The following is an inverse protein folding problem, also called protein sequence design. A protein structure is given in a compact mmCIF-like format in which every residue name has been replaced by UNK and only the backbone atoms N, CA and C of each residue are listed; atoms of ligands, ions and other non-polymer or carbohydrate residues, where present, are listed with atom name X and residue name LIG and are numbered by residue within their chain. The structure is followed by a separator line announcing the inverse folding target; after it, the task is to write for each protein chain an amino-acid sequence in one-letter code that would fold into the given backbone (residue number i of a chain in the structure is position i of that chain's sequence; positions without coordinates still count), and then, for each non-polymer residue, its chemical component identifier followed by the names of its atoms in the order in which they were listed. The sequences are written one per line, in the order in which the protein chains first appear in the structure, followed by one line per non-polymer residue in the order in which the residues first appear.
data_IF_916565371282
#
_entry.id   IF_916565371282
#
_cell.length_a   1.000
_cell.length_b   1.000
_cell.length_c   1.000
_cell.angle_alpha   90.00
_cell.angle_beta   90.00
_cell.angle_gamma   90.00
#
_symmetry.space_group_name_H-M   'P 1'
#
loop_
_entity.id
_entity.type
_entity.pdbx_description
1 polymer ?
#
# COMPACT_ATOMS: atom_id res chain seq x y z
N UNK A 1 6.62 4.01 58.51
CA UNK A 1 6.43 2.94 57.92
C UNK A 1 5.16 2.67 56.48
N UNK A 2 4.45 3.19 56.91
CA UNK A 2 3.36 3.01 55.91
C UNK A 2 3.51 3.85 54.61
N UNK A 3 4.39 5.03 54.34
CA UNK A 3 3.85 6.28 53.50
C UNK A 3 5.24 5.61 52.90
N UNK A 4 6.17 5.00 52.89
CA UNK A 4 7.58 4.19 52.09
C UNK A 4 6.75 3.18 50.86
N UNK A 5 6.04 2.69 51.86
CA UNK A 5 5.22 1.28 50.64
C UNK A 5 4.41 1.57 49.75
N UNK A 6 3.62 3.04 50.16
CA UNK A 6 3.04 3.56 49.17
C UNK A 6 3.89 4.21 47.85
N UNK A 7 4.24 4.62 48.08
CA UNK A 7 5.29 5.19 46.94
C UNK A 7 6.17 3.64 46.27
N UNK A 8 6.80 3.19 46.72
CA UNK A 8 7.24 1.87 46.24
C UNK A 8 6.01 1.40 45.28
N UNK A 9 4.99 1.08 46.15
CA UNK A 9 3.75 0.06 44.93
C UNK A 9 3.76 1.10 43.63
N UNK A 10 3.42 2.27 43.74
CA UNK A 10 3.11 3.74 42.68
C UNK A 10 4.28 3.56 41.37
N UNK A 11 5.60 3.52 41.93
CA UNK A 11 6.52 3.69 41.20
C UNK A 11 6.75 1.77 40.54
N UNK A 12 6.13 0.76 41.10
CA UNK A 12 6.36 -0.34 40.59
C UNK A 12 4.85 -0.64 39.66
N UNK A 13 3.94 0.16 39.54
CA UNK A 13 3.00 -0.01 39.31
C UNK A 13 3.21 1.00 37.98
N UNK A 14 3.60 1.62 37.72
CA UNK A 14 4.76 2.93 36.83
C UNK A 14 5.56 1.83 36.04
N UNK A 15 6.34 1.03 36.61
CA UNK A 15 7.40 0.24 35.33
C UNK A 15 6.35 -0.95 35.12
N UNK A 16 5.71 -1.52 35.64
CA UNK A 16 5.21 -2.64 35.06
C UNK A 16 4.02 -1.77 34.06
N UNK A 17 3.64 -0.96 34.05
CA UNK A 17 2.70 -0.35 32.92
C UNK A 17 3.45 0.19 32.03
N UNK A 18 4.46 1.02 32.27
CA UNK A 18 5.81 1.41 31.43
C UNK A 18 6.20 0.02 30.27
N UNK A 19 6.45 -1.23 31.25
CA UNK A 19 7.35 -2.13 30.61
C UNK A 19 6.23 -2.96 29.98
N UNK A 20 4.73 -2.95 30.25
CA UNK A 20 3.66 -3.43 29.18
C UNK A 20 3.74 -2.66 28.11
N UNK A 21 3.49 -1.53 28.72
CA UNK A 21 3.47 -0.43 27.38
C UNK A 21 4.98 -1.04 26.09
N UNK A 22 5.98 -0.87 27.07
CA UNK A 22 7.56 -1.15 25.87
C UNK A 22 7.32 -2.26 24.84
N UNK A 23 6.72 -3.21 25.62
CA UNK A 23 6.29 -4.41 25.34
C UNK A 23 5.41 -5.17 24.48
N UNK A 24 4.20 -4.13 24.59
CA UNK A 24 3.41 -3.49 23.92
C UNK A 24 3.64 -2.90 22.32
N UNK A 25 4.33 -2.19 22.41
CA UNK A 25 4.83 -1.38 21.45
C UNK A 25 5.96 -2.02 20.47
N UNK A 26 6.43 -3.39 20.86
CA UNK A 26 7.35 -4.02 20.24
C UNK A 26 8.71 -3.47 20.96
N UNK A 27 9.48 -4.32 21.40
CA UNK A 27 10.65 -4.24 21.32
C UNK A 27 10.80 -4.92 19.82
N UNK A 28 10.97 -3.71 18.93
CA UNK A 28 11.87 -3.92 17.66
C UNK A 28 12.53 -5.61 17.89
N UNK A 29 12.17 -6.54 17.16
CA UNK A 29 13.30 -7.66 17.02
C UNK A 29 14.29 -6.91 16.62
N UNK A 30 14.85 -6.13 16.95
CA UNK A 30 16.78 -6.44 16.94
C UNK A 30 17.20 -7.57 17.27
N UNK A 31 17.02 -8.73 16.55
CA UNK A 31 17.90 -9.49 16.42
C UNK A 31 19.03 -9.47 15.90
N UNK A 32 19.76 -9.34 16.79
CA UNK A 32 21.06 -9.53 16.02
C UNK A 32 21.61 -10.72 15.44
N UNK A 33 21.44 -11.10 14.37
CA UNK A 33 21.56 -11.82 13.30
C UNK A 33 23.34 -12.08 13.39
N UNK A 34 23.72 -13.24 13.68
CA UNK A 34 25.52 -13.65 13.83
C UNK A 34 26.24 -14.00 12.08
N UNK A 35 27.31 -13.85 11.99
CA UNK A 35 27.60 -14.29 10.91
C UNK A 35 27.57 -15.70 10.17
N UNK A 36 27.15 -16.44 11.37
CA UNK A 36 26.79 -18.21 10.64
C UNK A 36 25.26 -17.83 10.01
N UNK A 37 23.87 -16.75 10.26
CA UNK A 37 22.72 -16.47 9.65
C UNK A 37 23.34 -16.52 7.85
N UNK A 38 24.45 -15.61 7.96
CA UNK A 38 24.91 -15.23 6.42
C UNK A 38 25.33 -16.43 5.87
N UNK A 39 25.53 -17.53 5.95
CA UNK A 39 26.62 -19.04 5.71
C UNK A 39 25.76 -19.65 4.74
N UNK A 40 23.98 -19.55 5.23
CA UNK A 40 22.98 -20.09 4.76
C UNK A 40 22.89 -20.01 3.62
N UNK A 41 22.40 -18.87 3.23
CA UNK A 41 22.35 -17.89 2.19
C UNK A 41 23.35 -18.50 1.07
N UNK A 42 22.83 -19.09 -0.04
CA UNK A 42 23.14 -19.43 -1.17
C UNK A 42 23.49 -18.09 -2.13
N UNK A 43 24.41 -17.54 -1.92
CA UNK A 43 24.40 -16.15 -2.56
C UNK A 43 25.08 -16.62 -4.55
N UNK A 44 24.25 -17.92 -4.65
CA UNK A 44 24.19 -18.02 -6.28
C UNK A 44 23.45 -17.36 -7.57
N UNK A 45 22.00 -16.76 -6.14
CA UNK A 45 20.80 -16.48 -7.20
C UNK A 45 20.74 -14.87 -6.60
N UNK A 46 21.84 -14.12 -6.91
CA UNK A 46 22.37 -12.39 -7.47
C UNK A 46 21.29 -12.28 -8.69
N UNK A 47 20.27 -11.80 -8.73
CA UNK A 47 19.99 -10.80 -9.82
C UNK A 47 19.69 -9.89 -9.19
N UNK A 48 20.94 -8.38 -9.54
CA UNK A 48 20.56 -6.81 -8.55
C UNK A 48 19.14 -6.82 -9.40
N UNK A 49 18.17 -6.28 -8.32
CA UNK A 49 17.09 -5.23 -8.78
C UNK A 49 17.71 -5.21 -9.93
N UNK A 50 16.06 -5.24 -11.18
CA UNK A 50 16.61 -4.32 -12.49
C UNK A 50 16.45 -3.47 -12.07
N UNK A 51 17.58 -2.36 -12.18
CA UNK A 51 17.60 -1.49 -12.45
C UNK A 51 17.34 -0.71 -13.82
N UNK A 52 16.24 -0.60 -14.27
CA UNK A 52 15.89 0.12 -15.45
C UNK A 52 16.82 1.61 -15.45
N UNK A 53 17.91 0.99 -16.32
CA UNK A 53 18.35 2.04 -16.60
C UNK A 53 17.48 2.84 -17.52
N UNK A 54 17.70 4.34 -17.58
CA UNK A 54 16.86 4.98 -17.82
C UNK A 54 16.89 5.37 -19.71
N UNK A 55 18.67 4.29 -19.69
CA UNK A 55 18.94 4.15 -21.56
C UNK A 55 18.10 3.46 -22.35
N UNK A 56 17.12 2.55 -21.62
CA UNK A 56 16.27 1.19 -22.15
C UNK A 56 14.87 1.56 -22.56
N UNK A 57 14.41 3.55 -22.07
CA UNK A 57 13.74 3.90 -22.44
C UNK A 57 14.10 4.32 -24.07
N UNK A 58 13.50 3.28 -24.92
CA UNK A 58 13.16 4.03 -26.60
C UNK A 58 12.00 4.51 -26.56
N UNK A 59 12.49 5.71 -27.37
CA UNK A 59 11.49 7.51 -27.21
C UNK A 59 10.69 6.88 -27.90
N UNK A 60 9.61 5.95 -27.42
CA UNK A 60 8.41 5.60 -28.19
C UNK A 60 7.06 6.55 -28.18
N UNK A 61 7.73 7.69 -29.05
CA UNK A 61 6.53 8.53 -29.31
C UNK A 61 5.76 7.78 -30.43
N UNK A 62 4.86 7.46 -29.39
CA UNK A 62 3.24 7.12 -30.09
C UNK A 62 2.39 8.56 -30.19
N UNK A 63 2.08 9.39 -31.26
CA UNK A 63 0.91 10.12 -31.37
C UNK A 63 -0.44 9.87 -30.83
N UNK A 64 -0.48 9.32 -30.01
CA UNK A 64 -1.78 9.60 -28.94
C UNK A 64 -1.37 9.53 -28.13
N UNK A 65 -2.01 10.78 -27.29
CA UNK A 65 -1.50 11.88 -26.01
C UNK A 65 -2.78 10.98 -25.28
N UNK A 66 -2.38 10.06 -24.40
CA UNK A 66 -3.14 9.55 -23.64
C UNK A 66 -3.23 10.37 -22.83
N UNK A 67 -4.75 10.65 -22.47
CA UNK A 67 -5.25 11.67 -22.01
C UNK A 67 -4.82 11.56 -20.09
N UNK A 68 -4.36 11.89 -19.02
CA UNK A 68 -4.17 11.11 -17.88
C UNK A 68 -5.12 12.07 -17.06
N UNK A 69 -5.47 11.83 -16.23
CA UNK A 69 -5.99 12.35 -14.84
C UNK A 69 -5.47 12.20 -13.43
N UNK A 70 -5.34 13.15 -12.82
CA UNK A 70 -5.05 12.72 -11.48
C UNK A 70 -5.99 13.36 -10.19
N UNK A 71 -6.20 11.49 -9.60
CA UNK A 71 -7.33 12.36 -8.61
C UNK A 71 -7.36 11.91 -7.16
N UNK A 72 -7.69 13.05 -6.52
CA UNK A 72 -7.27 12.85 -4.94
C UNK A 72 -8.72 12.83 -4.54
N UNK A 73 -8.97 12.08 -3.71
CA UNK A 73 -10.34 11.89 -3.12
C UNK A 73 -10.56 12.11 -1.54
N UNK A 74 -11.21 12.69 -0.47
CA UNK A 74 -10.44 13.26 0.58
C UNK A 74 -11.78 13.27 1.42
N UNK A 75 -12.24 12.72 2.64
CA UNK A 75 -13.03 12.66 3.67
C UNK A 75 -13.70 13.62 3.83
N UNK A 76 -12.91 14.56 4.21
CA UNK A 76 -12.97 16.53 4.79
C UNK A 76 -12.05 17.07 4.33
N UNK A 77 -12.03 18.19 4.00
CA UNK A 77 -10.79 18.73 4.05
C UNK A 77 -9.84 18.88 4.73
N UNK A 78 -9.20 18.47 4.76
CA UNK A 78 -7.75 18.42 6.20
C UNK A 78 -7.18 19.47 5.82
N UNK A 79 -6.83 20.71 7.15
CA UNK A 79 -5.68 21.66 6.80
C UNK A 79 -4.17 20.53 6.69
N UNK A 80 -4.14 19.50 7.68
CA UNK A 80 -3.23 18.78 7.28
C UNK A 80 -2.50 18.12 6.54
N UNK A 81 -2.81 18.21 5.30
CA UNK A 81 -2.32 17.61 3.74
C UNK A 81 -2.18 18.72 2.88
N UNK A 82 -2.15 19.53 3.17
CA UNK A 82 -2.63 21.20 2.14
C UNK A 82 -1.13 20.97 1.50
N UNK A 83 -0.04 20.73 1.79
CA UNK A 83 1.32 20.59 1.23
C UNK A 83 1.33 19.81 -0.20
N UNK A 84 1.40 18.23 0.28
CA UNK A 84 1.01 17.23 -0.97
C UNK A 84 -0.18 17.20 -1.52
N UNK A 85 -1.38 18.04 -1.59
CA UNK A 85 -2.40 18.38 -2.37
C UNK A 85 -2.12 19.29 -3.47
N UNK A 86 -1.58 20.54 -2.85
CA UNK A 86 -0.83 21.58 -3.57
C UNK A 86 0.64 21.27 -4.63
N UNK A 87 1.04 20.30 -3.88
CA UNK A 87 2.41 19.85 -4.98
C UNK A 87 1.95 18.93 -6.25
N UNK A 88 0.97 18.01 -5.82
CA UNK A 88 0.06 17.39 -7.24
C UNK A 88 -0.61 18.45 -8.06
N UNK A 89 -1.40 19.31 -7.47
CA UNK A 89 -2.25 20.34 -8.42
C UNK A 89 -1.02 20.92 -8.78
N UNK A 90 0.41 21.72 -8.25
CA UNK A 90 1.48 21.97 -9.59
C UNK A 90 1.61 21.19 -10.44
N UNK A 91 2.39 20.05 -10.34
CA UNK A 91 2.44 19.36 -11.03
C UNK A 91 1.28 18.60 -12.08
N UNK A 92 0.37 18.74 -12.04
CA UNK A 92 -0.76 18.90 -12.75
C UNK A 92 -0.49 19.67 -13.49
N UNK A 93 -0.57 21.03 -13.34
CA UNK A 93 -0.50 22.21 -14.01
C UNK A 93 0.58 22.66 -14.78
N UNK A 94 1.79 21.96 -14.42
CA UNK A 94 3.04 22.11 -15.36
C UNK A 94 2.86 20.97 -16.11
N UNK A 95 2.73 20.02 -16.27
CA UNK A 95 2.67 18.67 -17.27
C UNK A 95 1.78 18.76 -17.87
N UNK A 96 0.54 19.13 -17.89
CA UNK A 96 -0.41 19.42 -18.67
C UNK A 96 -1.28 18.05 -18.09
N UNK A 97 -1.37 18.08 -17.26
CA UNK A 97 -2.36 16.92 -16.79
C UNK A 97 -3.77 17.39 -16.30
N UNK A 98 -4.85 16.78 -16.27
CA UNK A 98 -6.12 16.90 -15.74
C UNK A 98 -6.07 16.91 -14.04
N UNK A 99 -6.48 17.31 -13.21
CA UNK A 99 -6.25 17.15 -11.99
C UNK A 99 -7.91 17.58 -11.21
N UNK A 100 -8.43 16.62 -10.29
CA UNK A 100 -9.46 16.34 -10.15
C UNK A 100 -9.38 16.19 -8.25
N UNK A 101 -9.56 17.16 -7.38
CA UNK A 101 -9.68 17.29 -6.22
C UNK A 101 -11.05 17.38 -5.58
N UNK A 102 -11.53 15.59 -4.95
CA UNK A 102 -13.07 15.87 -4.35
C UNK A 102 -12.79 15.78 -3.04
N UNK A 103 -13.71 16.68 -2.18
CA UNK A 103 -13.87 16.54 -0.87
C UNK A 103 -15.12 16.20 -0.47
N UNK A 104 -15.35 15.01 -0.39
CA UNK A 104 -16.28 14.13 0.07
C UNK A 104 -17.29 14.49 0.74
N UNK A 105 -16.95 15.41 2.25
CA UNK A 105 -18.12 15.86 3.01
C UNK A 105 -18.60 16.70 2.59
N UNK A 106 -18.59 17.50 1.07
CA UNK A 106 -19.21 18.67 1.05
C UNK A 106 -20.12 18.15 -0.49
N UNK A 107 -20.17 16.96 -0.88
CA UNK A 107 -20.88 16.45 -1.71
C UNK A 107 -21.94 15.76 -1.63
N UNK A 108 -23.43 15.79 -1.41
CA UNK A 108 -23.96 14.97 -0.43
C UNK A 108 -24.39 13.88 -1.64
N UNK A 109 -24.39 14.54 -3.15
CA UNK A 109 -24.48 13.59 -4.06
C UNK A 109 -24.06 12.35 -4.58
N UNK A 110 -22.53 12.67 -3.94
CA UNK A 110 -21.51 11.67 -3.76
C UNK A 110 -21.94 10.91 -2.70
N UNK A 111 -22.43 11.58 -1.36
CA UNK A 111 -22.96 10.33 -0.35
C UNK A 111 -23.97 9.72 -0.49
N UNK A 112 -24.76 10.01 -1.34
CA UNK A 112 -26.15 9.23 -1.17
C UNK A 112 -25.77 8.22 -2.51
N UNK A 113 -24.66 8.38 -3.78
CA UNK A 113 -24.35 7.53 -4.36
C UNK A 113 -23.10 6.28 -3.96
N UNK A 114 -22.54 6.77 -3.12
CA UNK A 114 -21.20 6.09 -2.53
C UNK A 114 -21.56 5.91 -1.18
N UNK A 115 -22.60 5.04 -0.82
CA UNK A 115 -22.62 4.84 0.66
C UNK A 115 -21.53 3.62 1.30
N UNK A 116 -20.82 3.72 1.32
CA UNK A 116 -19.53 2.75 1.86
C UNK A 116 -19.20 2.94 3.01
N UNK A 117 -20.09 1.78 4.10
CA UNK A 117 -19.35 2.57 5.59
C UNK A 117 -17.92 2.87 5.61
N UNK A 118 -16.97 2.43 4.89
CA UNK A 118 -15.73 2.91 5.44
C UNK A 118 -15.04 3.83 4.19
N UNK A 119 -14.75 4.82 4.42
CA UNK A 119 -14.19 5.99 3.75
C UNK A 119 -13.19 5.76 2.47
N UNK A 120 -12.29 4.53 3.18
CA UNK A 120 -10.95 4.16 2.06
C UNK A 120 -11.83 3.03 0.92
N UNK A 121 -13.13 2.53 1.01
CA UNK A 121 -13.76 1.74 -0.33
C UNK A 121 -14.47 2.84 -0.48
N UNK A 122 -15.44 3.94 -0.07
CA UNK A 122 -15.86 5.05 -0.12
C UNK A 122 -15.51 5.90 -1.56
N UNK A 123 -13.75 6.06 -1.59
CA UNK A 123 -13.26 6.99 -2.50
C UNK A 123 -12.89 5.93 -3.68
N UNK A 124 -13.12 4.30 -4.27
CA UNK A 124 -13.15 3.62 -5.31
C UNK A 124 -14.24 3.79 -6.03
N UNK A 125 -15.64 4.06 -5.25
CA UNK A 125 -16.39 4.17 -5.75
C UNK A 125 -17.22 5.49 -6.62
N UNK A 126 -16.31 6.61 -5.54
CA UNK A 126 -16.27 7.81 -6.23
C UNK A 126 -15.63 8.14 -7.16
N UNK A 127 -14.23 7.45 -7.64
CA UNK A 127 -13.58 7.17 -8.81
C UNK A 127 -14.33 6.52 -9.37
N UNK A 128 -15.20 5.82 -9.63
CA UNK A 128 -15.95 4.97 -10.81
C UNK A 128 -16.89 5.72 -11.08
N UNK A 129 -17.20 6.70 -10.38
CA UNK A 129 -18.55 7.82 -10.88
C UNK A 129 -17.87 8.74 -11.70
N UNK A 130 -16.74 9.16 -11.24
CA UNK A 130 -16.11 10.37 -11.51
C UNK A 130 -15.43 9.61 -13.25
N UNK A 131 -14.92 8.38 -13.10
CA UNK A 131 -14.56 7.94 -14.17
C UNK A 131 -15.68 7.48 -15.49
N UNK A 132 -16.83 7.67 -15.03
CA UNK A 132 -18.09 7.74 -16.05
C UNK A 132 -18.50 8.86 -16.27
N UNK A 133 -18.37 10.04 -15.82
CA UNK A 133 -18.79 11.36 -16.40
C UNK A 133 -17.88 12.12 -17.27
N UNK A 134 -16.34 12.00 -17.09
CA UNK A 134 -15.01 12.66 -17.65
C UNK A 134 -14.65 11.37 -18.51
N UNK A 135 -13.83 12.20 -19.90
CA UNK A 135 -13.57 11.47 -20.96
C UNK A 135 -12.23 11.70 -20.14
N UNK A 136 -11.00 10.89 -20.01
CA UNK A 136 -9.41 10.55 -20.11
C UNK A 136 -9.24 9.13 -20.15
N UNK A 137 -8.26 8.82 -21.05
CA UNK A 137 -7.76 7.39 -21.08
C UNK A 137 -7.25 6.71 -19.75
N UNK A 138 -6.63 7.63 -18.82
CA UNK A 138 -5.94 7.23 -17.49
C UNK A 138 -6.10 7.74 -16.62
N UNK A 139 -6.21 7.34 -15.48
CA UNK A 139 -6.46 7.75 -13.72
C UNK A 139 -5.67 7.47 -13.22
N UNK A 140 -4.44 7.92 -12.95
CA UNK A 140 -3.76 8.31 -11.63
C UNK A 140 -4.80 8.97 -9.92
N UNK A 141 -4.61 7.17 -9.48
CA UNK A 141 -5.27 7.93 -7.54
C UNK A 141 -5.00 7.60 -7.05
N UNK A 142 -5.18 8.82 -6.41
CA UNK A 142 -3.47 9.18 -5.02
C UNK A 142 -4.50 9.40 -3.91
N UNK A 143 -3.82 8.60 -2.77
CA UNK A 143 -3.70 9.44 -1.68
C UNK A 143 -3.46 10.87 -0.91
N UNK A 144 -3.67 11.28 0.07
CA UNK A 144 -4.16 12.51 0.21
C UNK A 144 -2.42 12.82 0.92
N UNK A 145 -1.63 11.96 1.13
CA UNK A 145 -0.41 11.76 1.80
C UNK A 145 0.41 11.46 1.11
N UNK A 146 0.02 11.75 -0.49
CA UNK A 146 1.12 11.18 -0.85
C UNK A 146 1.83 12.71 -2.40
N UNK A 147 2.94 12.98 -1.81
CA UNK A 147 3.46 14.26 -2.91
C UNK A 147 4.10 13.93 -4.02
N UNK A 148 4.60 15.11 -4.76
CA UNK A 148 5.32 15.13 -5.80
C UNK A 148 6.56 15.50 -5.37
N UNK A 149 7.75 14.64 -5.48
CA UNK A 149 9.48 15.20 -4.99
C UNK A 149 10.01 15.69 -6.52
N UNK A 150 9.84 14.73 -7.86
CA UNK A 150 10.67 15.01 -8.96
C UNK A 150 9.68 15.31 -9.78
N UNK A 151 9.45 17.12 -10.01
CA UNK A 151 7.82 17.00 -10.88
C UNK A 151 8.73 17.06 -12.73
N UNK A 152 9.92 16.50 -12.64
CA UNK A 152 10.57 16.39 -14.13
C UNK A 152 10.12 15.42 -14.89
N UNK A 153 10.01 14.45 -13.69
CA UNK A 153 9.43 13.01 -14.20
C UNK A 153 8.13 13.30 -15.13
N UNK A 154 7.59 11.89 -15.66
CA UNK A 154 6.34 12.14 -15.98
C UNK A 154 5.37 10.66 -16.15
N UNK A 155 4.01 10.47 -15.67
CA UNK A 155 3.42 9.78 -15.43
C UNK A 155 3.51 8.52 -16.82
N UNK A 156 3.81 9.17 -18.23
CA UNK A 156 3.77 7.81 -19.07
C UNK A 156 4.50 7.43 -18.94
N UNK A 157 6.14 7.47 -18.15
CA UNK A 157 6.74 6.12 -17.56
C UNK A 157 6.37 5.00 -17.02
N UNK A 158 5.18 5.38 -16.02
CA UNK A 158 4.88 4.39 -15.62
C UNK A 158 3.29 3.38 -16.20
N UNK A 159 2.97 4.14 -17.37
CA UNK A 159 2.23 3.49 -18.17
C UNK A 159 3.04 2.38 -19.39
N UNK A 160 2.06 0.44 -18.64
CA UNK A 160 3.21 -0.03 -19.10
C UNK A 160 2.69 -0.56 -20.84
N UNK A 161 3.74 -0.36 -21.72
CA UNK A 161 3.78 -0.39 -23.03
C UNK A 161 2.78 -1.69 -23.49
N UNK A 162 2.50 -2.42 -22.96
CA UNK A 162 1.18 -3.65 -22.96
C UNK A 162 0.09 -2.98 -23.15
N UNK A 163 -0.14 -2.73 -24.39
CA UNK A 163 -1.58 -1.58 -24.71
C UNK A 163 -2.54 -2.54 -24.23
N UNK A 164 -2.73 -3.78 -23.70
CA UNK A 164 -3.47 -5.00 -23.00
C UNK A 164 -3.86 -4.87 -21.52
N UNK A 165 -2.65 -3.92 -21.21
CA UNK A 165 -3.15 -3.45 -19.48
C UNK A 165 -4.34 -2.29 -19.25
N UNK A 166 -4.59 -2.60 -18.14
CA UNK A 166 -6.19 -1.43 -18.04
C UNK A 166 -5.68 -1.14 -16.41
N UNK A 167 -5.27 -2.04 -15.56
CA UNK A 167 -4.91 -1.61 -14.05
C UNK A 167 -3.47 -1.64 -13.54
N UNK A 168 -2.93 -1.16 -13.23
CA UNK A 168 -1.53 -0.84 -12.55
C UNK A 168 -1.41 -1.09 -11.02
N UNK A 169 -0.86 -1.88 -10.42
CA UNK A 169 -0.54 -1.51 -8.88
C UNK A 169 0.82 -2.02 -8.69
N UNK A 170 1.34 -1.40 -7.69
CA UNK A 170 3.05 -1.95 -7.43
C UNK A 170 2.41 -2.46 -6.25
N UNK A 171 3.84 -3.33 -5.42
CA UNK A 171 4.27 -3.97 -4.18
C UNK A 171 4.72 -2.77 -3.17
N UNK A 172 3.98 -2.45 -2.27
CA UNK A 172 4.93 -1.86 -1.21
C UNK A 172 6.20 -1.83 -1.15
N UNK A 173 7.54 -1.05 -0.38
CA UNK A 173 8.24 -1.66 -0.09
C UNK A 173 8.69 -2.76 1.16
N UNK A 174 8.05 -2.32 2.11
CA UNK A 174 8.57 -2.87 3.56
C UNK A 174 7.36 -3.91 3.92
N UNK A 175 6.66 -4.42 3.09
CA UNK A 175 5.52 -5.67 3.11
C UNK A 175 4.88 -6.16 2.13
N UNK A 176 4.61 -7.47 2.33
CA UNK A 176 3.70 -8.43 1.48
C UNK A 176 2.56 -7.62 0.25
N UNK A 177 2.49 -6.20 0.93
CA UNK A 177 1.39 -5.64 0.40
C UNK A 177 0.64 -5.24 -0.79
N UNK A 178 -0.03 -5.10 -1.23
CA UNK A 178 0.04 -4.12 -2.61
C UNK A 178 -0.57 -2.92 -2.71
N UNK A 179 0.14 -1.45 -2.62
CA UNK A 179 -0.51 -0.33 -3.08
C UNK A 179 -1.82 -0.12 -3.03
N UNK A 180 -2.78 0.32 -1.79
CA UNK A 180 -4.16 0.47 -2.41
C UNK A 180 -4.65 1.93 -2.59
N UNK A 181 -3.58 2.89 -1.91
CA UNK A 181 -3.75 4.34 -1.77
C UNK A 181 -3.04 4.73 -3.10
N UNK A 182 -2.78 4.21 -4.15
CA UNK A 182 -2.22 4.70 -5.32
C UNK A 182 -1.88 3.79 -6.69
N UNK A 183 -3.01 4.01 -7.47
CA UNK A 183 -2.83 2.88 -8.86
C UNK A 183 -3.21 3.81 -9.88
N UNK A 184 -2.71 3.29 -11.46
CA UNK A 184 -2.91 3.59 -12.85
C UNK A 184 -4.11 2.76 -12.83
N UNK A 185 -5.29 2.96 -13.64
CA UNK A 185 -6.61 2.76 -13.84
C UNK A 185 -6.56 3.15 -15.23
N UNK A 186 -7.29 2.45 -16.42
CA UNK A 186 -7.14 2.92 -17.90
C UNK A 186 -8.97 2.87 -17.85
N UNK A 187 -9.73 4.12 -18.54
CA UNK A 187 -10.84 3.82 -18.66
C UNK A 187 -11.65 3.24 -19.30
N UNK A 188 -12.38 2.16 -18.78
CA UNK A 188 -12.56 0.42 -19.49
C UNK A 188 -13.96 0.06 -18.74
N UNK A 189 -14.81 -0.71 -19.33
CA UNK A 189 -15.61 -1.21 -18.70
C UNK A 189 -15.24 -2.16 -17.61
N UNK A 190 -14.01 -3.06 -18.19
CA UNK A 190 -13.52 -3.82 -16.78
C UNK A 190 -13.10 -3.12 -15.44
N UNK A 191 -12.65 -2.51 -15.65
CA UNK A 191 -12.00 -1.31 -14.78
C UNK A 191 -13.42 -0.57 -14.07
N UNK A 192 -13.97 -0.51 -14.04
CA UNK A 192 -15.47 0.15 -13.94
C UNK A 192 -15.86 -0.70 -12.64
N UNK A 193 -16.14 -1.93 -13.17
CA UNK A 193 -16.46 -3.26 -12.94
C UNK A 193 -15.35 -3.66 -11.40
N UNK A 194 -14.41 -3.68 -12.11
CA UNK A 194 -13.10 -3.83 -10.86
C UNK A 194 -13.31 -2.77 -9.41
N UNK A 195 -13.27 -1.88 -10.15
CA UNK A 195 -13.61 -0.51 -9.02
C UNK A 195 -14.97 -0.66 -8.16
N UNK A 196 -16.50 -1.27 -8.62
CA UNK A 196 -17.36 -0.98 -8.30
C UNK A 196 -17.54 -2.23 -7.42
N UNK A 197 -16.71 -3.37 -7.82
CA UNK A 197 -16.54 -4.75 -6.73
C UNK A 197 -15.75 -4.20 -5.43
N UNK A 198 -14.53 -3.94 -5.63
CA UNK A 198 -13.48 -3.19 -4.99
C UNK A 198 -14.38 -2.35 -3.68
N UNK A 199 -15.48 -1.33 -3.91
CA UNK A 199 -15.64 -0.59 -3.22
C UNK A 199 -16.79 -1.10 -2.50
N UNK A 200 -17.40 -2.01 -2.93
CA UNK A 200 -18.21 -2.94 -2.31
C UNK A 200 -17.79 -4.41 -1.78
N UNK A 201 -16.56 -4.12 -1.64
CA UNK A 201 -15.75 -5.65 -0.82
C UNK A 201 -15.69 -5.05 0.59
N UNK A 202 -15.77 -3.92 1.21
CA UNK A 202 -16.21 -3.46 2.76
C UNK A 202 -17.43 -3.99 3.45
N UNK A 203 -18.55 -3.83 2.96
CA UNK A 203 -20.15 -4.22 2.57
C UNK A 203 -20.33 -5.37 2.64
N UNK A 204 -19.77 -6.10 1.79
CA UNK A 204 -20.00 -7.87 1.61
C UNK A 204 -19.33 -8.56 1.85
N UNK A 205 -18.21 -8.80 2.89
CA UNK A 205 -17.51 -9.55 3.36
C UNK A 205 -17.73 -10.46 4.00
N UNK A 206 -18.89 -11.39 4.14
CA UNK A 206 -19.00 -12.62 4.70
C UNK A 206 -19.45 -13.76 4.27
N UNK A 207 -18.47 -14.69 4.76
CA UNK A 207 -18.70 -16.20 3.83
C UNK A 207 -17.94 -16.39 2.68
N UNK A 208 -16.91 -17.25 3.06
CA UNK A 208 -16.01 -17.95 2.09
C UNK A 208 -14.84 -19.06 3.10
N UNK A 209 -15.18 -19.86 3.57
CA UNK A 209 -14.43 -21.34 4.06
C UNK A 209 -13.44 -21.61 3.30
N UNK A 210 -12.53 -22.08 4.22
CA UNK A 210 -11.24 -22.92 3.45
C UNK A 210 -11.03 -24.00 3.16
N UNK A 211 -12.16 -25.08 3.81
CA UNK A 211 -12.35 -26.26 3.87
C UNK A 211 -13.59 -26.90 2.97
N UNK A 212 -13.19 -27.53 2.01
CA UNK A 212 -13.60 -28.20 1.39
C UNK A 212 -14.59 -29.84 2.12
N UNK A 213 -15.07 -30.30 2.06
CA UNK A 213 -16.19 -31.28 2.69
C UNK A 213 -16.12 -31.52 4.16
N UNK A 214 -17.30 -31.71 4.51
CA UNK A 214 -18.32 -32.52 5.89
C UNK A 214 -17.86 -32.27 7.16
N UNK A 215 -16.65 -31.41 7.42
CA UNK A 215 -16.59 -31.52 8.76
C UNK A 215 -15.91 -29.98 9.46
N UNK A 216 -15.85 -29.10 8.34
CA UNK A 216 -14.85 -27.71 8.61
C UNK A 216 -16.30 -26.80 8.32
N UNK A 217 -17.49 -27.13 8.29
CA UNK A 217 -18.73 -26.15 8.12
C UNK A 217 -19.22 -25.87 9.65
N UNK A 218 -18.63 -26.56 10.62
CA UNK A 218 -19.51 -26.14 12.22
C UNK A 218 -18.88 -25.34 13.33
N UNK A 219 -17.73 -25.26 12.85
CA UNK A 219 -16.69 -24.25 13.51
C UNK A 219 -16.57 -23.02 13.44
N UNK A 220 -17.05 -22.35 11.40
CA UNK A 220 -17.43 -21.15 11.04
C UNK A 220 -18.63 -20.64 10.99
N UNK A 221 -19.86 -21.46 12.22
CA UNK A 221 -20.99 -21.00 12.15
C UNK A 221 -21.69 -21.15 13.52
N UNK A 222 -21.63 -19.85 13.92
CA UNK A 222 -22.39 -19.55 15.14
C UNK A 222 -22.73 -19.20 16.57
N UNK A 223 -21.49 -18.94 16.82
CA UNK A 223 -20.74 -18.48 18.28
C UNK A 223 -19.92 -17.64 18.76
N UNK A 224 -18.99 -16.32 17.79
CA UNK A 224 -18.34 -15.64 18.12
C UNK A 224 -19.03 -14.23 17.85
N UNK A 225 -20.15 -13.58 16.93
CA UNK A 225 -20.86 -12.99 17.02
C UNK A 225 -21.46 -12.19 17.67
N UNK A 226 -22.43 -13.04 19.64
CA UNK A 226 -23.23 -12.23 20.56
C UNK A 226 -22.33 -11.39 21.55
N UNK A 227 -21.14 -11.94 21.40
CA UNK A 227 -20.25 -11.47 23.27
C UNK A 227 -19.27 -10.46 22.95
N UNK A 228 -19.48 -9.39 22.25
CA UNK A 228 -18.34 -8.17 22.56
C UNK A 228 -19.26 -6.56 22.84
N UNK A 229 -19.43 -6.52 24.24
CA UNK A 229 -20.07 -5.30 24.38
C UNK A 229 -18.74 -4.28 23.89
N UNK A 230 -18.63 -3.48 23.10
CA UNK A 230 -18.24 -2.03 23.01
C UNK A 230 -18.50 -1.08 23.92
N UNK A 231 -17.08 -0.67 24.75
CA UNK A 231 -16.49 0.24 24.39
C UNK A 231 -15.28 0.62 24.58
N UNK A 232 -14.37 0.27 23.93
CA UNK A 232 -12.46 0.50 24.53
C UNK A 232 -11.81 0.62 23.46
N UNK A 233 -12.39 1.83 22.39
CA UNK A 233 -11.39 2.26 21.23
C UNK A 233 -9.93 3.08 21.51
N UNK A 234 -8.88 2.24 21.70
CA UNK A 234 -7.32 3.08 21.84
C UNK A 234 -7.10 3.14 20.56
N UNK A 235 -6.49 4.51 20.40
CA UNK A 235 -5.57 4.63 18.97
C UNK A 235 -5.18 3.69 18.56
N UNK A 236 -3.92 2.62 19.32
CA UNK A 236 -3.38 1.55 18.27
C UNK A 236 -4.58 0.75 17.42
N UNK A 237 -5.81 0.39 17.71
CA UNK A 237 -6.87 -0.18 17.34
C UNK A 237 -7.32 0.46 15.41
N UNK A 238 -7.40 1.66 16.04
CA UNK A 238 -7.68 2.73 14.64
C UNK A 238 -6.52 2.52 13.88
N UNK A 239 -5.33 2.03 13.93
CA UNK A 239 -4.37 2.06 13.11
C UNK A 239 -4.33 0.48 12.40
N UNK A 240 -4.51 -0.08 13.08
CA UNK A 240 -4.73 -1.46 12.99
C UNK A 240 -5.83 -2.04 11.76
N UNK A 241 -6.89 -0.93 12.12
CA UNK A 241 -8.19 -1.40 11.20
C UNK A 241 -7.59 -1.02 9.93
N UNK A 242 -7.37 0.32 10.11
CA UNK A 242 -6.55 1.22 8.65
C UNK A 242 -5.62 -0.06 7.75
N UNK A 243 -4.80 -0.62 8.34
CA UNK A 243 -3.35 -1.29 7.42
C UNK A 243 -4.89 -2.75 7.51
N UNK A 244 -5.64 -2.88 7.77
CA UNK A 244 -6.31 -4.47 7.64
C UNK A 244 -7.23 -4.60 6.17
N UNK A 245 -7.81 -2.74 6.03
CA UNK A 245 -8.00 -2.80 5.29
C UNK A 245 -7.82 -2.47 3.71
N UNK A 246 -6.34 -2.02 4.02
CA UNK A 246 -5.61 -1.98 2.45
C UNK A 246 -4.69 -3.17 2.07
N UNK A 247 -4.83 -3.92 2.99
CA UNK A 247 -4.33 -5.34 2.79
C UNK A 247 -5.58 -6.01 2.00
N UNK A 248 -6.68 -5.78 1.48
CA UNK A 248 -8.26 -6.51 1.17
C UNK A 248 -8.06 -5.99 -0.55
N UNK A 249 -7.28 -5.11 -0.94
CA UNK A 249 -6.82 -4.92 -2.59
C UNK A 249 -6.04 -6.32 -2.76
N UNK A 250 -5.56 -6.88 -2.02
CA UNK A 250 -5.01 -8.48 -2.61
C UNK A 250 -6.19 -9.23 -3.11
N UNK A 251 -7.07 -9.01 -1.84
CA UNK A 251 -7.92 -10.39 -1.92
C UNK A 251 -9.48 -10.28 -3.36
N UNK A 252 -9.25 -8.84 -3.44
CA UNK A 252 -10.25 -7.97 -4.77
C UNK A 252 -9.82 -8.13 -6.01
N UNK A 253 -7.97 -8.37 -6.27
CA UNK A 253 -7.62 -8.55 -7.09
C UNK A 253 -7.18 -9.98 -7.70
N UNK A 254 -7.43 -11.09 -6.52
CA UNK A 254 -7.66 -12.55 -6.58
C UNK A 254 -8.79 -12.82 -6.71
N UNK A 255 -9.71 -12.27 -6.31
CA UNK A 255 -11.13 -12.95 -7.07
C UNK A 255 -11.58 -12.03 -8.31
N UNK A 256 -11.44 -11.30 -8.46
CA UNK A 256 -11.57 -10.53 -9.86
C UNK A 256 -10.83 -10.95 -11.05
N UNK A 257 -9.86 -11.36 -10.85
CA UNK A 257 -8.79 -11.50 -11.88
C UNK A 257 -8.47 -13.25 -12.29
N UNK A 258 -8.18 -13.74 -10.74
CA UNK A 258 -8.09 -14.66 -11.07
C UNK A 258 -8.75 -15.90 -10.59
N UNK A 259 -10.48 -16.26 -10.63
CA UNK A 259 -11.43 -16.99 -9.93
C UNK A 259 -11.15 -18.34 -9.86
N UNK A 260 -10.09 -18.65 -10.43
CA UNK A 260 -9.46 -20.26 -10.40
C UNK A 260 -8.93 -20.38 -9.02
N UNK A 261 -8.34 -19.01 -8.67
CA UNK A 261 -7.78 -19.40 -7.11
C UNK A 261 -8.40 -19.23 -6.15
N UNK A 262 -9.48 -18.78 -6.03
CA UNK A 262 -10.85 -18.21 -5.19
C UNK A 262 -10.75 -19.10 -3.70
N UNK A 263 -10.42 -20.27 -3.95
CA UNK A 263 -10.68 -21.59 -2.87
C UNK A 263 -9.53 -20.93 -1.96
N UNK A 264 -8.54 -20.56 -2.83
CA UNK A 264 -7.07 -20.57 -1.98
C UNK A 264 -6.92 -19.22 -1.13
N UNK A 265 -7.76 -18.48 -1.88
CA UNK A 265 -7.72 -16.86 -1.52
C UNK A 265 -8.57 -16.99 -0.51
N UNK A 266 -9.84 -17.90 -0.19
CA UNK A 266 -10.53 -17.96 0.83
C UNK A 266 -9.85 -18.25 1.72
N UNK A 267 -9.04 -19.17 1.75
CA UNK A 267 -8.08 -19.51 2.59
C UNK A 267 -7.01 -18.59 3.31
N UNK A 268 -6.45 -17.76 2.20
CA UNK A 268 -5.71 -16.58 2.91
C UNK A 268 -6.68 -15.81 3.81
N UNK A 269 -8.16 -15.35 3.49
CA UNK A 269 -8.95 -14.67 3.75
C UNK A 269 -9.37 -15.49 5.50
N UNK A 270 -9.36 -16.44 5.63
CA UNK A 270 -9.40 -16.65 6.64
C UNK A 270 -8.79 -16.31 8.15
N UNK A 271 -7.27 -15.92 7.65
CA UNK A 271 -6.73 -15.87 8.75
C UNK A 271 -6.76 -14.10 9.16
N UNK A 272 -7.11 -13.59 7.51
CA UNK A 272 -7.18 -11.71 8.11
C UNK A 272 -8.48 -11.86 8.93
N UNK A 273 -9.41 -12.87 8.56
CA UNK A 273 -10.83 -12.55 9.64
C UNK A 273 -10.55 -13.21 10.90
N UNK A 274 -10.12 -13.79 11.11
CA UNK A 274 -9.68 -14.95 12.43
C UNK A 274 -8.66 -13.91 13.36
N UNK A 275 -7.49 -13.24 12.90
CA UNK A 275 -6.96 -12.52 13.08
C UNK A 275 -7.24 -11.11 13.87
N UNK A 276 -6.29 -10.63 15.26
CA UNK A 276 -6.78 -10.09 15.97
C UNK A 276 -5.68 -9.29 16.17
N UNK A 277 -3.92 -9.14 15.53
CA UNK A 277 -3.03 -8.83 15.37
C UNK A 277 -2.24 -8.68 14.22
N UNK A 278 -0.80 -7.68 13.94
CA UNK A 278 -0.37 -7.53 13.01
C UNK A 278 0.10 -8.95 12.44
N UNK A 279 0.33 -9.92 13.33
CA UNK A 279 0.84 -10.65 12.61
C UNK A 279 -0.03 -11.57 11.62
N UNK A 280 -1.06 -12.10 12.43
CA UNK A 280 -2.27 -12.40 11.36
C UNK A 280 -2.24 -11.71 10.27
N UNK A 281 -2.43 -10.44 10.19
CA UNK A 281 -2.35 -9.85 8.94
C UNK A 281 -1.10 -9.87 7.79
N UNK A 282 -0.15 -9.86 8.48
CA UNK A 282 0.80 -9.98 7.28
C UNK A 282 1.23 -11.64 7.23
N UNK A 283 0.67 -12.29 7.85
CA UNK A 283 0.51 -14.05 7.45
C UNK A 283 -0.51 -14.02 6.24
N UNK A 284 -1.58 -13.18 6.05
CA UNK A 284 -2.06 -13.23 5.02
C UNK A 284 -1.75 -12.41 3.76
N UNK A 285 -1.36 -11.48 4.37
CA UNK A 285 -0.24 -10.51 2.94
C UNK A 285 0.80 -11.56 2.18
N UNK A 286 1.33 -12.09 2.92
CA UNK A 286 2.51 -13.32 2.44
C UNK A 286 0.99 -14.38 1.36
N UNK A 287 0.33 -14.74 2.47
CA UNK A 287 -0.24 -16.03 1.57
C UNK A 287 -0.78 -15.30 0.23
N UNK A 288 -1.13 -14.44 0.18
CA UNK A 288 -1.80 -13.47 -1.07
C UNK A 288 -0.69 -13.13 -2.17
N UNK A 289 0.27 -12.34 -1.58
CA UNK A 289 1.34 -12.30 -2.64
C UNK A 289 1.81 -13.79 -3.07
N UNK A 290 2.10 -15.13 -2.04
CA UNK A 290 2.57 -16.26 -2.74
C UNK A 290 1.20 -16.70 -3.48
N UNK A 291 -0.12 -16.30 -3.64
CA UNK A 291 -0.56 -16.69 -4.39
C UNK A 291 -0.66 -16.01 -5.87
N UNK A 292 -0.05 -14.59 -6.25
CA UNK A 292 0.11 -14.16 -7.13
C UNK A 292 1.38 -13.58 -7.81
N UNK A 293 2.60 -14.59 -7.02
CA UNK A 293 3.54 -14.80 -7.33
C UNK A 293 3.55 -16.22 -8.07
N UNK A 294 3.28 -17.19 -8.05
CA UNK A 294 2.39 -18.27 -8.71
C UNK A 294 2.14 -17.90 -10.00
N UNK A 295 1.74 -17.09 -10.89
CA UNK A 295 1.34 -16.60 -11.67
C UNK A 295 2.20 -15.65 -12.68
N UNK A 296 2.47 -16.24 -13.86
CA UNK A 296 3.25 -15.65 -15.03
C UNK A 296 2.74 -13.89 -15.55
N UNK A 297 3.37 -13.44 -15.70
CA UNK A 297 3.56 -11.73 -15.75
C UNK A 297 2.88 -11.41 -16.95
N UNK A 298 2.91 -12.72 -17.98
CA UNK A 298 2.55 -12.28 -19.13
C UNK A 298 0.86 -12.83 -18.83
N UNK A 299 0.44 -13.69 -18.47
CA UNK A 299 -0.65 -14.14 -18.03
C UNK A 299 -1.47 -13.09 -17.15
N UNK A 300 -0.74 -12.46 -16.38
CA UNK A 300 -1.65 -11.28 -15.01
C UNK A 300 -1.49 -9.79 -16.63
N UNK A 301 -1.03 -9.49 -17.59
CA UNK A 301 -1.03 -8.75 -18.96
C UNK A 301 -2.65 -8.91 -19.52
N UNK A 302 -2.28 -10.39 -20.30
CA UNK A 302 -3.40 -10.88 -20.72
C UNK A 302 -4.57 -10.77 -19.60
N UNK A 303 -4.70 -10.58 -18.91
CA UNK A 303 -5.82 -10.33 -17.41
C UNK A 303 -5.95 -9.14 -17.48
N UNK A 304 -5.20 -7.88 -18.26
CA UNK A 304 -5.07 -6.66 -18.33
C UNK A 304 -4.60 -5.98 -17.10
N UNK A 305 -3.68 -6.78 -16.28
CA UNK A 305 -3.13 -6.46 -14.93
C UNK A 305 -1.87 -6.63 -14.96
N UNK A 306 -1.51 -5.56 -14.32
CA UNK A 306 -0.10 -5.35 -14.18
C UNK A 306 0.05 -5.00 -12.51
N UNK A 307 1.32 -5.71 -12.13
CA UNK A 307 1.75 -5.52 -10.44
C UNK A 307 2.94 -4.63 -10.55
N UNK A 308 3.86 -3.76 -10.41
CA UNK A 308 5.36 -3.67 -10.39
C UNK A 308 5.81 -4.31 -9.16
N UNK A 309 7.34 -4.50 -9.14
CA UNK A 309 7.55 -5.29 -8.00
C UNK A 309 8.37 -3.85 -7.32
N UNK A 310 8.33 -4.35 -5.97
CA UNK A 310 8.46 -3.34 -5.35
C UNK A 310 9.59 -2.77 -5.16
N UNK A 311 9.51 -1.12 -5.32
CA UNK A 311 10.59 -0.06 -5.34
C UNK A 311 10.77 -0.23 -7.20
N UNK A 312 9.83 -1.12 -7.88
CA UNK A 312 9.39 -0.34 -9.60
C UNK A 312 8.27 0.82 -9.80
N UNK A 313 7.36 0.94 -8.69
CA UNK A 313 6.62 2.07 -8.50
C UNK A 313 6.94 3.54 -8.52
N UNK A 314 6.29 4.46 -8.71
CA UNK A 314 6.08 5.66 -8.94
C UNK A 314 6.39 6.52 -7.52
N UNK A 315 5.85 5.73 -6.37
CA UNK A 315 5.83 6.29 -4.84
C UNK A 315 6.85 5.41 -4.08
N UNK A 316 7.64 6.23 -3.16
CA UNK A 316 8.72 5.91 -2.51
C UNK A 316 7.70 6.61 -0.82
N UNK A 317 7.76 4.90 -0.02
CA UNK A 317 7.66 5.31 1.47
C UNK A 317 8.59 6.66 2.01
N UNK A 318 8.48 7.65 2.32
CA UNK A 318 9.19 8.50 2.85
C UNK A 318 9.79 7.95 4.04
N UNK A 319 9.11 7.51 5.06
CA UNK A 319 9.27 6.70 6.72
C UNK A 319 10.67 5.71 6.41
N UNK A 320 10.82 5.19 5.13
CA UNK A 320 11.72 3.72 4.92
C UNK A 320 12.67 3.94 4.91
N UNK A 321 13.01 5.76 3.97
CA UNK A 321 14.03 6.76 3.36
C UNK A 321 14.34 7.39 4.62
N UNK A 322 13.70 7.81 5.55
CA UNK A 322 14.09 9.16 6.26
C UNK A 322 13.83 10.62 5.52
N UNK A 323 12.64 9.99 4.29
CA UNK A 323 12.66 11.16 3.31
C UNK A 323 13.50 11.10 1.99
N UNK A 324 15.17 10.39 2.30
CA UNK A 324 15.61 10.67 1.48
C UNK A 324 15.03 10.08 0.22
N UNK A 325 15.20 10.79 -0.96
CA UNK A 325 14.93 11.01 -2.04
C UNK A 325 16.54 11.03 -3.32
N UNK A 326 16.16 10.48 -4.76
CA UNK A 326 17.28 10.49 -5.65
C UNK A 326 16.43 10.95 -7.17
N UNK A 327 16.71 11.45 -8.22
CA UNK A 327 16.19 11.61 -9.32
C UNK A 327 15.72 11.04 -10.11
N UNK A 328 15.44 9.55 -9.84
CA UNK A 328 14.28 8.49 -10.07
C UNK A 328 12.95 8.35 -9.30
N UNK A 329 12.84 9.29 -8.35
CA UNK A 329 11.80 9.25 -7.29
C UNK A 329 10.68 9.87 -7.96
N UNK A 330 9.52 9.77 -8.19
CA UNK A 330 8.70 10.73 -8.40
C UNK A 330 7.66 11.29 -6.89
N UNK A 331 7.48 10.18 -6.97
CA UNK A 331 6.18 10.57 -5.44
C UNK A 331 6.96 10.18 -4.31
N UNK A 332 6.46 11.28 -3.24
CA UNK A 332 6.70 10.53 -1.34
C UNK A 332 5.43 9.87 -1.23
N UNK A 333 5.32 8.93 0.08
CA UNK A 333 4.25 8.62 0.38
C UNK A 333 4.49 9.21 2.25
N UNK A 334 3.41 9.67 2.68
CA UNK A 334 3.62 9.89 4.49
C UNK A 334 3.47 11.11 4.41
N UNK A 335 3.93 12.08 4.04
CA UNK A 335 3.33 13.47 4.23
C UNK A 335 2.57 14.25 4.85
N UNK A 336 2.50 13.84 5.92
CA UNK A 336 0.98 14.43 6.93
C UNK A 336 1.57 15.38 7.71
N UNK A 337 1.34 16.72 7.53
CA UNK A 337 1.40 18.07 8.46
C UNK A 337 1.14 18.10 10.21
N UNK A 338 -0.24 16.94 10.65
CA UNK A 338 0.16 17.09 11.94
C UNK A 338 1.37 16.45 12.89
N UNK A 339 2.11 16.04 12.34
CA UNK A 339 3.21 15.43 13.69
C UNK A 339 4.53 16.97 12.89
N UNK A 340 4.29 17.66 13.52
CA UNK A 340 5.09 18.72 14.07
C UNK A 340 5.83 18.43 14.58
N UNK A 341 6.61 17.30 15.52
CA UNK A 341 7.11 17.06 16.22
C UNK A 341 8.25 15.85 16.26
N UNK A 342 8.00 14.85 14.78
CA UNK A 342 9.03 13.99 14.23
C UNK A 342 9.50 14.26 13.41
N UNK A 343 10.63 14.68 12.72
CA UNK A 343 12.05 13.83 12.78
C UNK A 343 12.10 13.22 10.79
N UNK A 344 10.87 13.00 10.53
CA UNK A 344 10.78 12.42 9.28
C UNK A 344 10.40 13.75 8.16
N UNK A 345 12.17 14.38 7.92
CA UNK A 345 12.04 15.49 7.49
C UNK A 345 11.63 15.77 6.37
N UNK A 346 10.89 17.16 6.05
CA UNK A 346 10.24 17.34 4.84
C UNK A 346 11.13 17.60 3.53
N UNK A 347 11.39 16.73 2.43
CA UNK A 347 12.44 17.27 1.59
C UNK A 347 12.58 18.71 0.90
N UNK A 348 12.14 19.46 1.56
CA UNK A 348 11.87 20.98 1.22
C UNK A 348 12.58 21.76 2.16
N UNK A 349 12.99 23.00 2.07
CA UNK A 349 13.73 23.94 2.71
C UNK A 349 12.06 25.00 3.21
N UNK A 350 11.21 24.67 2.78
CA UNK A 350 9.70 24.75 3.08
C UNK A 350 8.44 24.46 2.90
N UNK A 351 7.70 24.57 3.71
CA UNK A 351 6.33 24.34 3.59
C UNK A 351 5.39 24.73 2.90
N UNK A 352 5.71 26.25 2.54
CA UNK A 352 5.12 27.46 1.96
C UNK A 352 5.49 27.25 0.40
N UNK A 353 6.03 26.40 -0.03
CA UNK A 353 6.41 26.46 -1.73
C UNK A 353 5.77 26.50 -2.73
N UNK A 354 4.51 25.65 -2.29
CA UNK A 354 3.56 25.54 -3.32
C UNK A 354 2.12 26.22 -3.22
N UNK A 355 2.15 27.25 -2.26
CA UNK A 355 1.53 28.61 -1.84
C UNK A 355 1.11 29.77 -2.87
N UNK A 356 2.14 29.87 -3.79
CA UNK A 356 2.43 30.54 -4.74
C UNK A 356 1.32 30.08 -5.79
N UNK A 357 1.19 30.66 -6.80
CA UNK A 357 0.56 30.23 -8.49
C UNK A 357 1.48 28.85 -9.12
N UNK A 358 1.35 28.29 -9.70
CA UNK A 358 2.05 27.08 -10.33
C UNK A 358 1.87 27.98 -12.03
N UNK A 359 2.62 27.41 -12.67
CA UNK A 359 3.22 28.08 -13.87
C UNK A 359 4.47 27.52 -14.73
N UNK A 360 4.67 27.74 -16.30
CA UNK A 360 5.73 27.36 -16.67
C UNK A 360 7.06 27.95 -16.10
N UNK A 361 7.95 27.25 -15.59
CA UNK A 361 9.55 27.54 -15.41
C UNK A 361 9.68 27.38 -13.76
N UNK A 362 8.57 26.86 -13.11
CA UNK A 362 8.10 26.65 -11.55
C UNK A 362 9.46 25.17 -11.64
N UNK A 363 9.34 24.53 -12.25
CA UNK A 363 9.92 23.08 -12.32
C UNK A 363 11.50 23.06 -11.31
N UNK A 364 12.15 24.28 -11.85
CA UNK A 364 13.99 24.61 -11.17
C UNK A 364 13.81 25.38 -10.44
N UNK A 365 12.32 26.12 -9.90
CA UNK A 365 12.20 26.69 -8.61
C UNK A 365 12.05 25.49 -6.95
N UNK A 366 11.79 24.01 -7.39
CA UNK A 366 11.80 23.22 -6.25
C UNK A 366 13.01 23.50 -4.92
N UNK A 367 12.71 24.10 -4.02
CA UNK A 367 13.70 24.21 -3.06
C UNK A 367 13.65 23.23 -2.06
N UNK A 368 14.52 22.29 -2.45
CA UNK A 368 14.77 20.56 -1.63
C UNK A 368 15.70 21.30 -0.33
N UNK A 369 15.67 20.39 0.29
CA UNK A 369 16.62 20.14 1.41
C UNK A 369 18.01 19.38 0.97
N UNK A 370 19.30 19.45 0.93
CA UNK A 370 20.23 19.45 0.14
C UNK A 370 21.28 17.98 0.99
N UNK A 371 20.38 17.70 2.08
CA UNK A 371 20.50 16.47 2.72
C UNK A 371 19.83 15.22 2.53
N UNK A 372 18.59 15.77 1.79
CA UNK A 372 17.40 14.61 1.71
C UNK A 372 17.59 14.12 -0.03
N UNK A 373 18.06 15.10 -0.81
CA UNK A 373 18.72 14.65 -2.30
C UNK A 373 19.67 13.88 -2.35
N UNK A 374 19.94 12.71 -2.73
CA UNK A 374 21.30 11.62 -2.53
C UNK A 374 21.35 11.27 -4.08
N UNK A 375 22.45 10.70 -4.45
CA UNK A 375 22.90 9.73 -5.33
C UNK A 375 21.56 8.57 -5.97
N UNK A 376 21.75 8.12 -6.62
CA UNK A 376 20.49 7.05 -6.74
C UNK A 376 21.08 5.59 -6.63
N UNK A 377 22.40 5.63 -6.55
CA UNK A 377 23.50 4.17 -6.18
C UNK A 377 23.37 4.05 -4.74
N UNK A 378 23.71 5.09 -4.16
CA UNK A 378 23.31 5.12 -2.63
C UNK A 378 22.42 5.05 -1.57
N UNK A 379 20.59 5.29 -2.11
CA UNK A 379 19.69 4.85 -2.30
C UNK A 379 19.72 3.69 -2.06
N UNK A 380 19.61 2.72 -3.48
CA UNK A 380 19.52 1.73 -3.72
C UNK A 380 20.20 0.57 -2.83
N UNK A 381 21.65 0.83 -2.25
CA UNK A 381 21.93 0.18 -1.78
C UNK A 381 21.74 -0.07 0.09
N UNK A 382 21.41 1.46 0.22
CA UNK A 382 20.05 1.50 1.73
C UNK A 382 19.06 0.54 1.63
N UNK A 383 18.07 0.69 0.33
CA UNK A 383 16.98 0.30 -0.23
C UNK A 383 17.23 -1.22 -0.11
N UNK A 384 18.70 -2.12 -0.64
CA UNK A 384 18.84 -3.45 -0.47
C UNK A 384 18.69 -4.16 0.15
N UNK A 385 19.03 -3.39 1.25
CA UNK A 385 19.27 -3.98 2.58
C UNK A 385 17.53 -4.02 3.34
N UNK A 386 16.91 -3.19 3.08
CA UNK A 386 15.62 -3.21 3.37
C UNK A 386 14.92 -4.61 2.82
N UNK A 387 15.36 -4.86 1.51
CA UNK A 387 14.58 -5.48 0.69
C UNK A 387 14.58 -6.98 1.09
N UNK A 388 15.94 -7.26 1.21
CA UNK A 388 16.08 -8.52 2.11
C UNK A 388 15.49 -9.13 3.16
N UNK A 389 15.40 -8.10 4.18
CA UNK A 389 15.08 -8.01 5.29
C UNK A 389 13.59 -8.11 5.21
N UNK A 390 12.71 -7.46 4.34
CA UNK A 390 11.42 -7.54 4.03
C UNK A 390 10.95 -9.21 3.71
N UNK A 391 12.39 -9.80 2.12
CA UNK A 391 11.98 -10.87 2.09
C UNK A 391 12.37 -12.09 2.83
N UNK A 392 13.12 -12.03 3.92
CA UNK A 392 13.27 -12.84 5.07
C UNK A 392 12.13 -12.85 5.89
N UNK A 393 11.46 -11.98 5.96
CA UNK A 393 10.06 -11.49 7.13
C UNK A 393 9.49 -12.84 5.77
N UNK A 394 9.09 -12.49 4.95
CA UNK A 394 8.24 -12.79 3.96
C UNK A 394 8.68 -14.20 4.11
N UNK A 395 9.41 -14.93 4.15
CA UNK A 395 10.05 -16.33 3.57
C UNK A 395 9.93 -17.07 5.74
N UNK A 396 9.80 -16.27 6.45
CA UNK A 396 9.62 -16.62 7.45
C UNK A 396 8.32 -17.16 7.82
N UNK A 397 6.94 -16.29 7.10
CA UNK A 397 5.82 -16.33 7.23
C UNK A 397 5.14 -17.64 6.12
N UNK A 398 5.47 -17.50 5.40
CA UNK A 398 5.34 -18.50 4.69
C UNK A 398 5.95 -20.01 5.17
N UNK A 399 6.71 -20.51 5.82
CA UNK A 399 7.10 -21.41 6.95
C UNK A 399 6.41 -21.71 8.05
N UNK A 400 5.90 -20.26 8.84
CA UNK A 400 4.62 -20.43 9.67
C UNK A 400 3.00 -20.99 8.72
N UNK A 401 3.05 -20.49 8.08
CA UNK A 401 1.92 -21.15 6.51
C UNK A 401 2.35 -22.52 6.52
N UNK A 402 2.91 -22.66 6.17
CA UNK A 402 3.54 -24.28 6.02
C UNK A 402 3.14 -25.10 7.00
N UNK A 403 3.89 -25.12 8.23
CA UNK A 403 3.36 -25.46 9.44
C UNK A 403 2.02 -25.62 10.41
N UNK A 404 1.36 -24.33 9.70
CA UNK A 404 -0.51 -24.07 10.14
C UNK A 404 -1.14 -25.24 9.03
N UNK A 405 -0.57 -25.58 8.24
CA UNK A 405 -1.13 -27.07 6.93
C UNK A 405 -2.98 -25.83 6.53
N UNK A 406 -2.33 -24.84 6.90
CA UNK A 406 -3.24 -24.12 6.15
C UNK A 406 -3.50 -23.60 4.89
N UNK A 407 -2.08 -24.24 4.59
CA UNK A 407 -1.65 -24.07 2.60
C UNK A 407 -1.99 -25.26 2.01
N UNK A 408 -2.50 -25.42 0.75
CA UNK A 408 -1.98 -26.79 0.26
C UNK A 408 -0.63 -26.68 -0.38
N UNK A 409 0.30 -27.30 0.16
CA UNK A 409 1.71 -27.31 0.21
C UNK A 409 2.17 -28.47 -0.55
N UNK A 410 0.76 -29.46 -0.93
CA UNK A 410 -0.06 -30.56 -1.71
C UNK A 410 -0.06 -29.91 -3.20
N UNK A 411 -0.01 -28.57 -3.55
CA UNK A 411 -0.17 -27.85 -4.65
C UNK A 411 1.11 -28.00 -5.54
N UNK A 412 2.25 -27.71 -4.69
CA UNK A 412 3.61 -27.90 -5.15
C UNK A 412 3.76 -28.82 -5.72
N UNK A 413 3.85 -30.17 -5.01
CA UNK A 413 3.85 -31.88 -5.64
C UNK A 413 3.04 -31.87 -6.67
N UNK A 414 1.74 -31.70 -6.37
CA UNK A 414 1.01 -32.18 -7.56
C UNK A 414 0.70 -31.40 -9.04
N UNK A 415 1.32 -30.06 -9.12
CA UNK A 415 1.51 -29.27 -10.29
C UNK A 415 2.78 -28.93 -10.65
N UNK A 416 3.53 -29.44 -10.34
CA UNK A 416 5.19 -29.44 -10.76
C UNK A 416 5.54 -28.52 -11.49
N UNK A 417 5.75 -27.42 -10.63
CA UNK A 417 6.98 -26.09 -11.16
C UNK A 417 7.79 -26.15 -10.11
#
# INVERSE_FOLDING_TARGET
MLKCVATTCCVLLIFMTLYKIWKFFGADEAFSFTAADFKQLNFHQFRPYPISRIDDVEEARDNQTNSIAIVIIVKAGTSAVQMTIKSIRCYAEVQGYAYFYIDYSKNVTLQSMCPQEDFLFTRHCVLTDLMKRVTYDWFLFLGDDIGVINPVRRLEEFIPAEHTVNLVFYNRFYRDEIMADSYLIRNTQQSLEFLTRWADYGNNTKDAGCLGTDNGAIQASGTFAFYMPFPFFSIPGMIFMNIRRNSLIQAAILEFFLPALNRMNSCCQTMWWMGSKYSELFLYEACAQYLLSQIPKEVLAQKRLKIYEKGQGWSRDGRMTGSKWCERDLFLQGWKEEKQNMEWMFPFTSNKIFDRKCGAGELSRWSYDPRLKVDCLDLDLEMHVLFEETRAKHYQRLQTLRQMDVFPVKLYEKYGL
#
